data_IF_742148747206
#
_entry.id   IF_742148747206
#
_cell.length_a   1.000
_cell.length_b   1.000
_cell.length_c   1.000
_cell.angle_alpha   90.00
_cell.angle_beta   90.00
_cell.angle_gamma   90.00
#
_symmetry.space_group_name_H-M   'P 1'
#
loop_
_entity.id
_entity.type
_entity.pdbx_description
1 polymer ?
#
# COMPACT_ATOMS: atom_id res chain seq x y z
N UNK A 1 -6.16 37.12 20.00
CA UNK A 1 -7.58 36.23 19.17
C UNK A 1 -6.88 35.67 18.61
N UNK A 2 -6.21 34.23 18.94
CA UNK A 2 -5.81 33.45 17.92
C UNK A 2 -7.18 33.10 17.19
N UNK A 3 -7.67 32.58 15.64
CA UNK A 3 -9.03 32.10 15.21
C UNK A 3 -8.36 30.15 15.48
N UNK A 4 -9.21 30.00 15.85
CA UNK A 4 -9.55 29.00 15.86
C UNK A 4 -10.31 28.25 14.61
N UNK A 5 -8.92 27.62 13.84
CA UNK A 5 -9.08 27.83 12.39
C UNK A 5 -9.92 26.10 12.83
N UNK A 6 -11.31 26.17 11.88
CA UNK A 6 -12.15 25.44 11.86
C UNK A 6 -11.75 24.45 11.00
N UNK A 7 -11.20 23.66 11.45
CA UNK A 7 -10.62 22.12 10.97
C UNK A 7 -11.51 21.64 9.73
N UNK A 8 -11.22 22.15 8.40
CA UNK A 8 -12.11 21.49 7.16
C UNK A 8 -12.45 20.21 7.18
N UNK A 9 -14.06 19.58 7.41
CA UNK A 9 -14.21 18.50 7.32
C UNK A 9 -13.82 17.56 6.02
N UNK A 10 -13.02 16.79 6.46
CA UNK A 10 -12.59 15.83 5.09
C UNK A 10 -13.35 15.56 4.11
N UNK A 11 -13.29 15.77 2.55
CA UNK A 11 -14.26 14.87 1.90
C UNK A 11 -13.82 13.46 1.78
N UNK A 12 -12.61 13.03 1.72
CA UNK A 12 -11.77 11.72 1.64
C UNK A 12 -11.25 11.39 2.99
N UNK A 13 -11.69 9.61 3.32
CA UNK A 13 -10.96 9.40 4.01
C UNK A 13 -10.18 8.12 3.42
N UNK A 14 -8.79 8.34 3.33
CA UNK A 14 -7.45 7.71 3.14
C UNK A 14 -7.94 6.66 4.22
N UNK A 15 -7.88 5.42 4.18
CA UNK A 15 -7.98 4.32 4.98
C UNK A 15 -6.69 3.18 4.72
N UNK A 16 -5.87 3.28 5.91
CA UNK A 16 -5.34 1.69 5.64
C UNK A 16 -6.55 0.52 6.10
N UNK A 17 -5.13 -0.82 5.74
CA UNK A 17 -6.74 -1.81 5.93
C UNK A 17 -5.90 -2.37 7.04
N UNK A 18 -4.64 -3.19 7.23
CA UNK A 18 -4.16 -4.23 8.20
C UNK A 18 -3.85 -3.27 9.29
N UNK A 19 -4.13 -3.47 10.89
CA UNK A 19 -4.16 -2.59 11.83
C UNK A 19 -5.00 -1.53 12.11
N UNK A 20 -5.75 -1.55 10.75
CA UNK A 20 -7.36 -0.21 10.96
C UNK A 20 -8.36 -0.95 10.73
N UNK A 21 -8.78 -1.62 9.91
CA UNK A 21 -10.26 -1.98 8.94
C UNK A 21 -9.95 -3.25 9.83
N UNK A 22 -8.66 -4.35 9.78
CA UNK A 22 -8.99 -5.45 10.35
C UNK A 22 -6.99 -5.71 10.71
N UNK A 23 -7.05 -7.10 11.48
CA UNK A 23 -6.16 -8.35 11.90
C UNK A 23 -6.16 -9.29 11.39
N UNK A 24 -5.01 -9.83 10.26
CA UNK A 24 -5.58 -11.18 9.36
C UNK A 24 -7.20 -10.88 9.06
N UNK A 25 -7.62 -9.98 8.62
CA UNK A 25 -8.87 -10.51 7.68
C UNK A 25 -9.62 -10.46 8.96
N UNK A 26 -9.70 -10.45 10.24
CA UNK A 26 -10.63 -10.26 11.44
C UNK A 26 -10.37 -8.95 12.04
N UNK A 27 -12.02 -8.27 11.54
CA UNK A 27 -12.64 -6.82 12.19
C UNK A 27 -12.12 -6.36 12.85
N UNK A 28 -11.21 -5.03 13.26
CA UNK A 28 -11.43 -4.47 14.70
C UNK A 28 -12.74 -4.05 14.72
N UNK A 29 -12.83 -4.32 15.94
CA UNK A 29 -14.81 -3.95 16.56
C UNK A 29 -14.59 -2.26 15.98
N UNK A 30 -15.79 -2.13 15.70
CA UNK A 30 -16.59 -0.76 15.43
C UNK A 30 -15.72 -0.22 13.94
N UNK A 31 -14.90 -1.40 13.76
CA UNK A 31 -14.38 -0.59 12.07
C UNK A 31 -14.90 -0.72 11.13
N UNK A 32 -16.29 -1.64 10.86
CA UNK A 32 -17.02 -1.45 9.91
C UNK A 32 -17.95 -0.51 10.31
N UNK A 33 -18.62 -0.43 11.37
CA UNK A 33 -19.99 1.00 11.50
C UNK A 33 -19.15 1.98 11.22
N UNK A 34 -17.86 2.21 11.50
CA UNK A 34 -17.10 3.63 11.80
C UNK A 34 -17.05 3.81 10.06
N UNK A 35 -16.84 3.12 9.22
CA UNK A 35 -16.67 3.44 7.65
C UNK A 35 -17.97 3.61 7.01
N UNK A 36 -18.83 2.71 7.19
CA UNK A 36 -20.44 3.01 7.07
C UNK A 36 -20.90 4.24 7.52
N UNK A 37 -20.64 4.76 8.87
CA UNK A 37 -20.67 6.44 9.65
C UNK A 37 -20.12 7.08 8.59
N UNK A 38 -19.16 7.09 8.30
CA UNK A 38 -17.64 8.01 7.62
C UNK A 38 -18.98 8.39 5.81
N UNK A 39 -19.00 7.35 5.97
CA UNK A 39 -19.94 7.11 4.29
C UNK A 39 -21.52 8.15 4.31
N UNK A 40 -22.17 7.56 5.25
CA UNK A 40 -23.35 8.49 5.22
C UNK A 40 -23.60 9.80 6.00
N UNK A 41 -22.15 10.00 6.10
CA UNK A 41 -21.99 11.63 6.99
C UNK A 41 -21.02 12.23 4.76
N UNK A 42 -20.99 11.43 4.30
CA UNK A 42 -21.03 11.85 2.54
C UNK A 42 -19.38 12.03 2.70
N UNK A 43 -18.34 11.18 3.38
CA UNK A 43 -17.18 11.23 3.23
C UNK A 43 -16.87 9.86 2.56
N UNK A 44 -15.89 10.07 1.16
CA UNK A 44 -15.48 9.12 0.08
C UNK A 44 -14.59 8.58 0.66
N UNK A 45 -14.71 6.82 1.54
CA UNK A 45 -13.40 5.81 1.76
C UNK A 45 -12.35 5.32 0.97
N UNK A 46 -11.55 5.44 0.71
CA UNK A 46 -10.66 5.05 0.08
C UNK A 46 -9.71 4.14 0.95
N UNK A 47 -9.46 2.98 0.67
CA UNK A 47 -8.45 2.03 1.11
C UNK A 47 -7.06 1.83 0.60
N UNK A 48 -6.14 2.15 1.13
CA UNK A 48 -5.12 2.63 0.90
C UNK A 48 -3.87 1.35 1.35
N UNK A 49 -3.35 0.25 0.74
CA UNK A 49 -2.88 -1.05 1.51
C UNK A 49 -1.48 -0.88 0.57
N UNK A 50 -0.20 -1.29 1.26
CA UNK A 50 0.71 -2.10 0.90
C UNK A 50 0.94 -3.14 0.85
N UNK A 51 -0.38 -4.16 0.58
CA UNK A 51 -0.54 -5.41 0.05
C UNK A 51 -0.41 -5.67 -1.05
N UNK A 52 0.28 -6.40 -1.95
CA UNK A 52 0.86 -6.47 -3.42
C UNK A 52 0.27 -7.72 -3.64
N UNK A 53 0.30 -8.69 -2.58
CA UNK A 53 -0.30 -10.25 -3.05
C UNK A 53 -1.50 -10.37 -3.27
N UNK A 54 -2.19 -10.17 -2.88
CA UNK A 54 -3.77 -9.84 -3.18
C UNK A 54 -4.00 -8.96 -4.82
N UNK A 55 -5.04 -9.57 -5.18
CA UNK A 55 -5.33 -8.76 -6.30
C UNK A 55 -6.33 -7.87 -5.61
N UNK A 56 -6.78 -6.63 -6.85
CA UNK A 56 -7.61 -5.85 -6.33
C UNK A 56 -9.04 -6.25 -6.31
N UNK A 57 -9.58 -7.47 -6.48
CA UNK A 57 -10.88 -8.14 -6.34
C UNK A 57 -10.65 -8.70 -5.42
N UNK A 58 -9.58 -9.36 -4.69
CA UNK A 58 -9.58 -10.45 -3.65
C UNK A 58 -9.71 -9.00 -2.54
N UNK A 59 -9.28 -8.00 -2.27
CA UNK A 59 -9.39 -7.45 -1.57
C UNK A 59 -10.53 -6.69 -1.57
N UNK A 60 -11.16 -6.48 -2.32
CA UNK A 60 -12.90 -6.10 -2.47
C UNK A 60 -13.69 -6.71 -1.76
N UNK A 61 -13.53 -8.24 -2.30
CA UNK A 61 -14.42 -9.66 -1.90
C UNK A 61 -13.77 -9.66 -0.39
N UNK A 62 -12.97 -9.13 0.07
CA UNK A 62 -12.58 -9.43 1.96
C UNK A 62 -13.15 -8.54 2.39
N UNK A 63 -13.36 -6.84 2.06
CA UNK A 63 -14.16 -6.20 2.58
C UNK A 63 -15.16 -6.25 1.98
N UNK A 64 -15.99 -6.51 1.59
CA UNK A 64 -17.48 -7.21 1.21
C UNK A 64 -17.61 -7.98 1.81
N UNK A 65 -17.08 -9.06 2.19
CA UNK A 65 -17.40 -10.11 3.16
C UNK A 65 -17.78 -10.00 4.44
N UNK A 66 -17.01 -8.52 5.15
CA UNK A 66 -17.57 -7.71 6.15
C UNK A 66 -18.46 -6.67 6.05
N UNK A 67 -18.88 -6.92 4.78
CA UNK A 67 -20.19 -5.48 4.78
C UNK A 67 -19.65 -4.31 4.32
N UNK A 68 -18.52 -4.13 3.78
CA UNK A 68 -18.24 -2.56 3.03
C UNK A 68 -18.05 -2.88 1.88
N UNK A 69 -18.83 -1.74 0.93
CA UNK A 69 -18.66 -2.08 -0.18
C UNK A 69 -17.34 -1.07 -0.63
N UNK A 70 -16.49 -1.78 -1.16
CA UNK A 70 -15.35 -1.74 -1.55
C UNK A 70 -14.89 -1.54 -3.24
N UNK A 71 -16.23 -1.62 -3.68
CA UNK A 71 -15.82 -1.82 -5.64
C UNK A 71 -14.95 -0.64 -6.06
N UNK A 72 -14.24 -0.49 -6.53
CA UNK A 72 -13.41 0.30 -7.40
C UNK A 72 -13.08 1.31 -6.16
N UNK A 73 -12.99 1.02 -4.87
CA UNK A 73 -12.18 2.07 -4.03
C UNK A 73 -10.74 1.47 -3.49
N UNK A 74 -10.49 0.26 -3.58
CA UNK A 74 -8.96 -0.09 -2.74
C UNK A 74 -7.59 -0.03 -4.08
N UNK A 75 -6.52 0.59 -3.38
CA UNK A 75 -5.34 1.37 -3.95
C UNK A 75 -4.77 0.51 -3.38
N UNK A 76 -4.05 -0.45 -3.97
CA UNK A 76 -2.62 -1.15 -3.76
C UNK A 76 -1.42 -0.76 -4.08
N UNK A 77 -0.44 -1.22 -3.83
CA UNK A 77 1.21 -0.99 -3.56
C UNK A 77 1.55 -1.98 -5.27
N UNK A 78 0.41 -3.10 -5.86
CA UNK A 78 1.05 -3.63 -6.99
C UNK A 78 0.45 -2.31 -8.03
N UNK A 79 -1.02 -1.67 -7.74
CA UNK A 79 -1.11 -0.45 -8.54
C UNK A 79 -0.17 0.59 -8.69
N UNK A 80 0.08 0.72 -7.40
CA UNK A 80 1.65 2.01 -7.39
C UNK A 80 2.80 1.22 -8.09
N UNK A 81 3.09 0.29 -8.04
CA UNK A 81 4.45 -0.33 -8.81
C UNK A 81 4.37 -0.49 -10.24
N UNK A 82 2.74 -0.64 -10.53
CA UNK A 82 2.55 -0.96 -12.32
C UNK A 82 2.45 0.64 -12.97
N UNK A 83 1.62 1.00 -12.44
CA UNK A 83 1.62 2.81 -12.75
C UNK A 83 2.63 3.85 -13.03
N UNK A 84 4.24 3.32 -12.92
CA UNK A 84 5.12 3.56 -13.35
C UNK A 84 6.08 2.91 -14.55
N UNK A 85 5.80 2.00 -14.69
CA UNK A 85 5.79 1.21 -16.05
C UNK A 85 5.71 1.57 -17.49
N UNK A 86 6.06 1.48 -18.42
CA UNK A 86 5.85 1.27 -20.06
C UNK A 86 5.30 0.35 -20.26
N UNK A 87 4.12 1.06 -21.00
CA UNK A 87 3.40 -0.59 -21.77
C UNK A 87 4.62 -0.96 -22.98
N UNK A 88 3.97 -2.46 -22.66
CA UNK A 88 4.91 -2.82 -24.40
C UNK A 88 6.23 -3.34 -23.63
N UNK A 89 6.60 -3.17 -22.28
CA UNK A 89 7.58 -3.68 -21.46
C UNK A 89 7.74 -4.87 -21.30
N UNK A 90 8.66 -6.00 -21.45
CA UNK A 90 8.86 -6.80 -20.85
C UNK A 90 9.35 -6.78 -19.70
N UNK A 91 8.52 -7.28 -18.28
CA UNK A 91 8.54 -7.07 -16.99
C UNK A 91 8.89 -8.43 -16.50
N UNK A 92 10.23 -9.14 -15.69
CA UNK A 92 10.29 -10.04 -14.67
C UNK A 92 9.50 -9.54 -13.27
N UNK A 93 8.83 -10.72 -13.10
CA UNK A 93 7.76 -10.50 -11.79
C UNK A 93 8.50 -11.53 -10.65
N UNK A 94 8.70 -10.95 -9.69
CA UNK A 94 9.17 -11.68 -8.27
C UNK A 94 7.84 -10.98 -7.26
N UNK A 95 6.83 -11.51 -7.49
CA UNK A 95 5.42 -11.56 -6.62
C UNK A 95 4.46 -12.20 -6.70
N UNK A 96 3.43 -11.59 -5.78
CA UNK A 96 2.15 -12.31 -5.77
C UNK A 96 1.44 -12.38 -7.12
N UNK A 97 -0.20 -12.53 -6.92
CA UNK A 97 -0.86 -12.57 -7.87
C UNK A 97 -1.54 -11.27 -8.62
N UNK A 98 -1.98 -10.40 -7.54
CA UNK A 98 -1.66 -9.27 -7.50
C UNK A 98 -0.90 -8.12 -8.11
N UNK A 99 0.56 -8.37 -7.94
CA UNK A 99 1.45 -7.93 -8.67
C UNK A 99 1.39 -7.95 -10.24
N UNK A 100 1.27 -9.45 -10.88
CA UNK A 100 1.36 -9.56 -11.50
C UNK A 100 0.07 -9.18 -13.10
N UNK A 101 -1.02 -9.35 -11.95
CA UNK A 101 -2.20 -8.98 -12.69
C UNK A 101 -2.12 -7.16 -12.93
N UNK A 102 -1.49 -6.45 -11.82
CA UNK A 102 -1.27 -4.78 -12.40
C UNK A 102 -0.22 -4.35 -13.26
N UNK A 103 0.51 -5.35 -13.33
CA UNK A 103 1.95 -5.12 -14.14
C UNK A 103 0.83 -5.61 -15.48
N UNK A 104 0.22 -6.88 -15.65
CA UNK A 104 -0.58 -7.26 -16.84
C UNK A 104 -1.42 -5.85 -17.45
N UNK A 105 -2.19 -4.97 -16.65
CA UNK A 105 -2.97 -4.37 -16.62
C UNK A 105 -2.63 -3.55 -17.15
N UNK A 106 -1.15 -2.79 -17.11
CA UNK A 106 -0.48 -1.86 -17.40
C UNK A 106 0.07 -1.87 -19.06
N UNK A 107 -0.21 -3.34 -19.29
CA UNK A 107 -0.11 -3.25 -20.85
C UNK A 107 1.32 -4.01 -20.64
N UNK A 108 2.18 -4.55 -19.94
CA UNK A 108 3.31 -4.99 -19.82
C UNK A 108 3.03 -6.60 -19.80
N UNK A 109 4.37 -7.09 -20.93
CA UNK A 109 4.52 -8.56 -21.53
C UNK A 109 4.86 -9.48 -19.93
N UNK A 110 4.72 -10.00 -18.83
CA UNK A 110 5.06 -10.46 -17.36
C UNK A 110 5.70 -11.69 -17.58
N UNK A 111 6.31 -12.40 -17.39
CA UNK A 111 7.36 -12.92 -16.92
C UNK A 111 7.37 -13.38 -15.04
N UNK A 112 6.98 -14.55 -14.83
CA UNK A 112 7.04 -14.72 -13.38
C UNK A 112 8.40 -15.67 -12.92
N UNK A 113 8.84 -15.14 -11.97
CA UNK A 113 10.89 -15.32 -11.66
C UNK A 113 10.81 -16.92 -11.71
N UNK A 114 9.84 -17.29 -11.01
CA UNK A 114 10.16 -19.06 -10.67
C UNK A 114 9.67 -20.21 -11.32
N UNK A 115 8.43 -19.32 -12.70
CA UNK A 115 8.04 -20.32 -13.90
C UNK A 115 9.03 -20.32 -14.37
N UNK A 116 10.34 -19.63 -14.58
CA UNK A 116 10.66 -19.09 -15.90
C UNK A 116 12.29 -19.35 -15.62
N UNK A 117 13.02 -20.51 -14.54
CA UNK A 117 14.10 -19.99 -13.98
C UNK A 117 15.36 -20.39 -15.32
N UNK A 118 16.45 -19.77 -14.62
CA UNK A 118 17.44 -19.42 -15.24
C UNK A 118 17.33 -18.43 -17.26
N UNK A 119 16.57 -17.96 -17.09
CA UNK A 119 15.76 -17.44 -18.56
C UNK A 119 16.93 -16.08 -18.71
N UNK A 120 17.20 -15.57 -19.86
CA UNK A 120 18.19 -14.45 -20.32
C UNK A 120 17.53 -13.54 -21.02
N UNK A 121 16.57 -13.23 -20.71
CA UNK A 121 15.62 -12.08 -22.22
C UNK A 121 16.34 -10.96 -21.13
N UNK A 122 15.88 -9.88 -21.93
CA UNK A 122 15.77 -8.76 -21.87
C UNK A 122 14.90 -7.98 -21.17
N UNK A 123 14.66 -7.68 -19.90
CA UNK A 123 14.15 -7.09 -19.37
C UNK A 123 13.60 -6.12 -19.21
N UNK A 124 12.96 -4.71 -19.26
CA UNK A 124 12.98 -3.71 -18.80
C UNK A 124 12.66 -3.23 -17.56
N UNK A 125 11.91 -3.97 -16.80
CA UNK A 125 12.02 -3.67 -15.05
C UNK A 125 12.07 -5.22 -14.74
N UNK A 126 12.46 -5.35 -13.38
CA UNK A 126 12.45 -6.49 -12.05
C UNK A 126 11.15 -6.02 -11.21
N UNK A 127 10.15 -6.55 -11.26
CA UNK A 127 9.34 -6.29 -10.18
C UNK A 127 9.01 -6.83 -9.00
N UNK A 128 9.61 -6.07 -7.80
CA UNK A 128 9.32 -7.23 -6.61
C UNK A 128 8.21 -6.49 -5.25
N UNK A 129 7.78 -7.45 -4.55
CA UNK A 129 6.75 -7.54 -3.98
C UNK A 129 6.51 -8.43 -3.02
N UNK A 130 5.73 -9.24 -2.16
CA UNK A 130 5.77 -10.63 -1.31
C UNK A 130 5.59 -11.25 -2.45
N UNK A 131 6.80 -12.66 -2.30
CA UNK A 131 6.93 -13.90 -3.18
C UNK A 131 7.18 -14.50 -2.44
N UNK A 132 6.38 -15.81 -2.19
CA UNK A 132 6.35 -16.41 -1.29
C UNK A 132 7.71 -17.92 -1.85
N UNK A 133 7.63 -17.85 -2.97
CA UNK A 133 8.42 -18.80 -4.37
C UNK A 133 9.65 -18.20 -4.20
N UNK A 134 10.07 -17.54 -3.73
CA UNK A 134 11.60 -16.74 -3.48
C UNK A 134 12.35 -17.81 -3.16
N UNK A 135 13.30 -17.91 -4.20
CA UNK A 135 14.98 -18.72 -3.77
C UNK A 135 15.64 -18.39 -4.43
N UNK A 136 16.66 -19.20 -4.11
CA UNK A 136 18.12 -18.70 -4.25
C UNK A 136 18.08 -18.37 -6.16
N UNK A 137 17.51 -19.29 -7.27
CA UNK A 137 17.38 -19.16 -7.99
C UNK A 137 17.00 -17.86 -8.77
N UNK A 138 15.38 -17.68 -8.00
CA UNK A 138 15.08 -16.08 -8.28
C UNK A 138 15.71 -15.14 -7.76
N UNK A 139 16.45 -15.72 -6.83
CA UNK A 139 17.53 -14.23 -6.66
C UNK A 139 18.80 -14.11 -7.68
N UNK A 140 19.32 -15.23 -7.92
CA UNK A 140 20.23 -14.78 -9.31
C UNK A 140 19.46 -14.43 -10.58
N UNK A 141 18.67 -14.70 -10.90
CA UNK A 141 18.04 -14.50 -12.10
C UNK A 141 17.71 -13.03 -12.29
N UNK A 142 16.68 -12.56 -11.12
CA UNK A 142 16.30 -11.16 -10.86
C UNK A 142 17.44 -10.40 -10.54
N UNK A 143 18.81 -10.37 -10.11
CA UNK A 143 20.19 -10.17 -9.79
C UNK A 143 20.50 -9.91 -11.47
N UNK A 144 20.66 -11.04 -12.32
CA UNK A 144 20.88 -10.52 -13.84
C UNK A 144 20.59 -9.90 -14.68
N UNK A 145 19.43 -9.58 -14.73
CA UNK A 145 18.34 -9.27 -15.23
C UNK A 145 18.84 -7.78 -14.58
N UNK A 146 18.62 -7.20 -13.54
CA UNK A 146 18.66 -6.19 -13.02
C UNK A 146 20.04 -5.68 -13.63
N UNK A 147 21.33 -6.32 -13.66
CA UNK A 147 22.71 -5.99 -13.90
C UNK A 147 22.57 -6.21 -15.38
N UNK A 148 21.84 -6.79 -15.78
CA UNK A 148 21.78 -6.35 -17.78
C UNK A 148 20.87 -4.83 -18.26
N UNK A 149 20.39 -4.07 -16.79
CA UNK A 149 20.26 -2.91 -17.63
C UNK A 149 18.50 -2.57 -17.24
N UNK A 150 17.70 -4.07 -16.83
CA UNK A 150 16.52 -3.84 -16.52
C UNK A 150 16.42 -2.77 -14.82
N UNK A 151 15.73 -1.63 -15.02
CA UNK A 151 15.29 -0.99 -13.40
C UNK A 151 14.78 -1.83 -12.63
N UNK A 152 15.09 -2.03 -11.23
CA UNK A 152 14.61 -2.62 -10.15
C UNK A 152 13.46 -1.74 -9.23
N UNK A 153 12.51 -2.45 -9.25
CA UNK A 153 10.64 -1.37 -9.19
C UNK A 153 10.37 -2.87 -7.74
N UNK A 154 10.22 -2.00 -6.86
CA UNK A 154 9.54 -2.37 -5.14
C UNK A 154 8.48 -2.13 -4.86
N UNK A 155 7.54 -3.17 -5.17
CA UNK A 155 5.96 -2.46 -4.56
C UNK A 155 5.84 -2.08 -3.50
N UNK A 156 6.71 -2.33 -2.12
CA UNK A 156 6.88 -1.65 -0.89
C UNK A 156 8.04 -2.30 -0.20
N UNK A 157 8.69 -1.53 0.83
CA UNK A 157 9.45 -1.64 1.60
C UNK A 157 9.42 -2.41 2.74
N UNK A 158 8.44 -2.91 3.32
CA UNK A 158 8.05 -3.44 4.01
C UNK A 158 8.59 -4.79 4.64
N UNK A 159 9.38 -4.40 5.84
CA UNK A 159 10.60 -5.75 5.85
C UNK A 159 10.04 -7.34 6.67
N UNK A 160 8.77 -6.93 7.18
CA UNK A 160 7.80 -7.90 7.78
C UNK A 160 6.40 -7.21 7.51
N UNK A 161 5.38 -8.57 7.57
CA UNK A 161 4.28 -8.76 8.13
C UNK A 161 3.92 -9.40 9.05
N UNK A 162 2.62 -8.91 9.37
CA UNK A 162 1.93 -9.93 10.87
C UNK A 162 1.14 -10.92 10.15
N UNK A 163 1.10 -12.16 10.82
CA UNK A 163 0.27 -13.20 10.77
C UNK A 163 -0.24 -13.93 12.39
N UNK A 164 -1.37 -14.64 12.80
CA UNK A 164 -1.52 -14.93 13.82
C UNK A 164 -0.47 -16.16 14.52
N UNK A 165 0.77 -15.95 13.37
CA UNK A 165 1.63 -17.29 14.31
C UNK A 165 3.05 -16.14 14.38
N UNK A 166 2.84 -14.79 14.51
CA UNK A 166 3.74 -14.19 14.46
C UNK A 166 4.38 -13.29 13.18
N UNK A 167 5.48 -12.57 12.87
CA UNK A 167 6.00 -11.48 11.90
C UNK A 167 6.59 -12.87 10.77
N UNK A 168 6.19 -12.68 9.32
CA UNK A 168 6.93 -13.15 8.45
C UNK A 168 7.88 -12.13 7.46
N UNK A 169 8.63 -12.55 7.15
CA UNK A 169 9.55 -11.48 5.42
C UNK A 169 8.37 -10.63 4.82
N UNK A 170 8.24 -9.37 4.65
CA UNK A 170 7.63 -9.07 3.77
C UNK A 170 8.21 -8.50 2.19
N UNK A 171 7.52 -8.00 1.41
CA UNK A 171 8.21 -7.87 0.18
C UNK A 171 9.41 -7.01 0.13
N UNK A 172 9.72 -5.96 1.47
CA UNK A 172 10.80 -5.02 1.22
C UNK A 172 11.69 -5.95 1.66
N UNK A 173 11.71 -7.25 2.40
CA UNK A 173 13.11 -8.18 2.40
C UNK A 173 13.65 -8.52 1.27
N UNK A 174 12.61 -9.10 0.47
CA UNK A 174 13.08 -9.94 -1.20
C UNK A 174 13.53 -8.87 -1.65
N UNK A 175 12.71 -7.60 -2.00
CA UNK A 175 13.65 -6.45 -3.11
C UNK A 175 14.98 -6.40 -1.62
N UNK A 176 15.10 -6.47 -0.61
CA UNK A 176 16.73 -5.37 -0.04
C UNK A 176 17.45 -6.82 -0.75
N UNK A 177 17.31 -8.44 -0.87
CA UNK A 177 17.97 -9.29 -1.27
C UNK A 177 18.63 -9.07 -2.47
N UNK A 178 17.81 -8.61 -3.20
CA UNK A 178 17.91 -8.47 -5.38
C UNK A 178 18.68 -7.08 -5.32
N UNK A 179 18.18 -5.66 -4.61
CA UNK A 179 18.98 -4.88 -4.37
C UNK A 179 20.57 -5.10 -4.14
N UNK A 180 21.02 -5.66 -2.68
CA UNK A 180 21.77 -6.05 -2.71
C UNK A 180 23.03 -6.97 -3.03
N UNK A 181 22.09 -8.13 -3.62
CA UNK A 181 22.72 -8.61 -4.80
C UNK A 181 23.73 -8.14 -6.40
N UNK A 182 22.13 -7.19 -6.18
CA UNK A 182 22.64 -6.82 -7.65
C UNK A 182 23.66 -5.02 -7.71
N UNK A 183 23.89 -4.55 -6.54
CA UNK A 183 24.36 -3.54 -6.36
C UNK A 183 23.53 -2.42 -6.67
N UNK A 184 22.41 -2.17 -6.57
CA UNK A 184 21.78 -0.95 -6.98
C UNK A 184 20.85 -0.51 -6.38
N UNK A 185 20.53 1.05 -5.83
CA UNK A 185 19.02 1.66 -5.25
C UNK A 185 17.83 0.99 -5.62
N UNK A 186 16.80 0.80 -5.88
CA UNK A 186 15.53 0.24 -6.10
C UNK A 186 14.58 1.66 -6.27
N UNK A 187 13.85 1.41 -6.96
CA UNK A 187 12.64 2.36 -6.92
C UNK A 187 11.43 1.93 -6.28
N UNK A 188 11.23 2.59 -5.35
CA UNK A 188 9.59 2.22 -4.15
C UNK A 188 8.92 2.51 -4.15
N UNK A 189 7.53 1.91 -4.82
CA UNK A 189 6.39 2.69 -5.19
C UNK A 189 5.16 2.94 -4.27
N UNK A 190 5.29 1.99 -3.07
CA UNK A 190 4.23 2.22 -2.06
C UNK A 190 4.59 3.07 -1.22
N UNK A 191 2.92 2.99 -0.22
CA UNK A 191 2.98 3.99 0.84
C UNK A 191 4.26 3.74 1.59
N UNK A 192 5.35 5.12 2.07
CA UNK A 192 5.20 6.26 2.09
C UNK A 192 5.45 7.23 0.90
N UNK A 193 5.92 6.19 -0.80
CA UNK A 193 6.50 7.23 -1.67
C UNK A 193 5.49 7.75 -2.69
N UNK A 194 6.19 8.65 -3.47
CA UNK A 194 5.82 9.56 -4.14
C UNK A 194 4.73 9.07 -5.60
N UNK A 195 4.71 7.92 -6.33
CA UNK A 195 4.30 7.03 -6.77
C UNK A 195 2.54 6.91 -6.22
N UNK A 196 2.28 6.29 -5.01
CA UNK A 196 1.35 6.13 -4.71
C UNK A 196 0.46 7.48 -4.34
N UNK A 197 1.18 8.49 -3.92
CA UNK A 197 1.00 9.40 -3.55
C UNK A 197 0.57 10.29 -4.98
N UNK A 198 1.17 10.01 -6.34
CA UNK A 198 -0.02 10.50 -7.15
C UNK A 198 -1.25 9.85 -7.56
N UNK A 199 -0.59 8.47 -7.49
CA UNK A 199 -2.09 7.46 -7.64
C UNK A 199 -3.34 7.68 -6.90
N UNK A 200 -2.88 8.25 -6.02
CA UNK A 200 -4.25 8.85 -4.85
C UNK A 200 -4.51 10.17 -5.62
N UNK A 201 -3.72 10.84 -5.92
CA UNK A 201 -3.88 12.32 -6.30
C UNK A 201 -5.20 11.94 -7.27
N UNK A 202 -4.59 10.91 -8.54
CA UNK A 202 -5.94 10.85 -9.33
C UNK A 202 -6.72 10.46 -9.42
N UNK A 203 -7.01 9.30 -8.25
CA UNK A 203 -8.41 8.81 -8.32
C UNK A 203 -8.84 9.74 -7.25
N UNK A 204 -8.08 10.68 -6.27
CA UNK A 204 -9.22 12.16 -5.48
C UNK A 204 -9.28 12.92 -6.77
N UNK A 205 -9.75 13.29 -7.68
CA UNK A 205 -9.28 13.94 -8.64
C UNK A 205 -10.34 15.58 -8.10
N UNK A 206 -10.12 16.66 -8.28
CA UNK A 206 -10.71 17.73 -7.90
C UNK A 206 -10.38 17.80 -6.23
N UNK A 207 -10.13 17.10 -5.33
CA UNK A 207 -10.04 17.03 -4.03
C UNK A 207 -8.27 17.00 -3.74
N UNK A 208 -8.13 18.52 -3.21
CA UNK A 208 -6.79 18.94 -2.73
C UNK A 208 -6.61 18.48 -1.24
N UNK A 209 -5.17 18.24 -0.76
CA UNK A 209 -4.96 17.50 0.65
C UNK A 209 -5.62 18.04 1.29
N UNK A 210 -6.00 19.30 1.62
CA UNK A 210 -7.17 19.83 2.46
C UNK A 210 -8.59 18.86 3.29
N UNK A 211 -8.87 18.32 2.09
CA UNK A 211 -10.05 17.65 2.07
C UNK A 211 -9.72 16.47 2.07
N UNK A 212 -8.72 16.08 2.41
CA UNK A 212 -8.13 14.34 2.84
C UNK A 212 -7.34 13.63 4.03
N UNK A 213 -7.82 12.99 4.82
CA UNK A 213 -7.16 12.57 5.93
C UNK A 213 -6.98 11.29 5.79
N UNK A 214 -5.57 10.69 6.28
CA UNK A 214 -5.27 9.52 6.03
C UNK A 214 -5.80 8.82 7.67
N UNK A 215 -5.96 7.58 7.87
CA UNK A 215 -6.20 6.97 9.21
C UNK A 215 -5.16 5.42 8.70
N UNK A 216 -3.98 5.48 10.07
CA UNK A 216 -3.39 4.41 9.58
C UNK A 216 -2.88 3.60 10.82
N UNK A 217 -2.24 2.72 11.42
CA UNK A 217 -1.38 2.47 12.45
C UNK A 217 0.04 2.50 12.35
N UNK A 218 0.76 2.91 11.42
CA UNK A 218 2.17 2.89 10.89
C UNK A 218 2.58 3.66 10.97
N UNK A 219 3.11 5.33 12.00
CA UNK A 219 3.87 6.29 11.70
C UNK A 219 4.36 6.52 10.48
N UNK A 220 5.66 5.58 10.63
CA UNK A 220 6.41 5.04 9.63
C UNK A 220 6.22 5.30 8.19
N UNK A 221 4.95 4.76 7.98
CA UNK A 221 4.27 4.23 6.36
C UNK A 221 3.43 5.67 6.38
N UNK A 222 1.96 5.22 7.11
CA UNK A 222 0.98 6.06 7.20
C UNK A 222 1.02 7.59 7.43
N UNK A 223 1.91 7.54 8.47
CA UNK A 223 2.08 9.37 8.66
C UNK A 223 2.81 9.94 7.90
N UNK A 224 4.35 9.14 7.33
CA UNK A 224 4.86 9.54 5.93
C UNK A 224 4.31 9.43 4.97
N UNK A 225 3.00 9.05 4.43
CA UNK A 225 2.36 8.96 3.59
C UNK A 225 1.65 10.60 3.45
N UNK A 226 0.75 10.70 4.36
CA UNK A 226 0.35 11.76 4.76
C UNK A 226 0.94 12.85 4.56
N UNK A 227 2.15 13.09 5.54
CA UNK A 227 3.18 14.58 4.47
C UNK A 227 3.48 14.39 3.28
N UNK A 228 3.51 13.11 2.50
CA UNK A 228 3.96 13.30 0.89
C UNK A 228 3.05 13.63 0.53
N UNK A 229 1.39 13.22 0.91
CA UNK A 229 0.28 13.67 0.10
C UNK A 229 0.33 15.20 0.82
N UNK A 230 0.32 15.82 1.87
CA UNK A 230 0.47 17.16 2.29
C UNK A 230 -1.05 17.34 3.40
N UNK A 231 -1.97 15.65 2.85
CA UNK A 231 -2.97 15.74 4.19
C UNK A 231 -2.57 15.46 5.63
N UNK A 232 -3.83 15.70 6.41
CA UNK A 232 -3.65 15.19 8.04
C UNK A 232 -3.64 13.92 7.60
N UNK A 233 -2.75 13.39 9.33
CA UNK A 233 -2.77 11.81 9.65
C UNK A 233 -3.54 11.64 11.07
N UNK A 234 -4.14 10.65 11.34
CA UNK A 234 -4.89 10.47 12.22
C UNK A 234 -4.13 8.75 12.11
N UNK A 235 -3.57 8.76 13.47
CA UNK A 235 -2.81 7.33 14.18
C UNK A 235 -4.02 6.21 14.76
N UNK A 236 -3.66 5.46 14.75
CA UNK A 236 -4.42 4.35 15.37
C UNK A 236 -4.26 3.70 16.19
N UNK A 237 -4.50 2.84 17.59
CA UNK A 237 -3.65 1.58 18.36
C UNK A 237 -3.73 0.49 18.27
N UNK A 238 -4.50 0.24 17.27
CA UNK A 238 -5.60 -1.32 16.87
C UNK A 238 -4.27 -2.28 16.00
N UNK A 239 -2.96 -1.58 15.47
CA UNK A 239 -2.30 -2.73 14.72
C UNK A 239 -0.50 -2.56 15.27
N UNK A 240 0.05 -2.45 14.18
CA UNK A 240 1.58 -2.54 14.80
C UNK A 240 1.92 -2.11 15.85
N UNK A 241 1.68 -0.62 15.89
CA UNK A 241 2.08 0.35 16.58
C UNK A 241 0.96 0.47 17.87
N UNK A 242 1.22 0.13 18.91
CA UNK A 242 0.39 0.37 20.03
C UNK A 242 0.41 1.69 20.60
N UNK A 243 1.68 2.63 20.32
CA UNK A 243 1.68 3.56 21.80
C UNK A 243 1.85 4.52 20.55
N UNK A 244 1.24 5.47 21.30
CA UNK A 244 1.47 6.93 20.16
C UNK A 244 2.66 7.70 20.08
N UNK A 245 3.12 8.02 18.44
CA UNK A 245 3.82 8.28 18.64
C UNK A 245 3.89 9.95 17.92
N UNK A 246 5.16 10.62 18.69
CA UNK A 246 4.51 12.27 18.29
C UNK A 246 4.89 12.81 16.91
N UNK A 247 4.31 12.93 15.94
CA UNK A 247 4.09 13.19 14.47
C UNK A 247 3.45 14.73 14.70
N UNK A 248 4.45 15.66 14.53
CA UNK A 248 3.91 16.84 14.72
C UNK A 248 2.56 17.45 13.51
N UNK A 249 1.41 17.52 13.85
CA UNK A 249 0.09 17.94 12.99
C UNK A 249 -0.62 16.22 13.14
N UNK A 250 -0.29 15.29 13.60
CA UNK A 250 -0.84 14.67 13.64
C UNK A 250 -2.00 14.35 15.13
N UNK A 251 -2.98 13.33 14.97
CA UNK A 251 -4.18 13.14 16.15
C UNK A 251 -3.64 11.73 16.04
N UNK A 252 -4.07 11.07 17.47
CA UNK A 252 -3.88 9.98 17.99
C UNK A 252 -5.26 9.34 19.08
N UNK A 253 -5.97 8.28 18.13
CA UNK A 253 -6.90 8.15 18.60
C UNK A 253 -6.71 6.19 18.63
N UNK A 254 -8.12 5.90 19.91
CA UNK A 254 -7.27 4.21 20.45
C UNK A 254 -8.19 3.46 19.00
N UNK A 255 -8.75 3.84 18.03
CA UNK A 255 -9.61 2.91 16.91
C UNK A 255 -9.69 3.44 16.27
N UNK A 256 -10.27 3.36 14.73
CA UNK A 256 -10.50 3.75 13.73
C UNK A 256 -12.44 4.37 14.17
N UNK A 257 -13.50 3.88 15.19
CA UNK A 257 -14.19 4.54 15.51
C UNK A 257 -14.24 5.87 16.07
N UNK A 258 -13.01 6.08 16.84
CA UNK A 258 -12.51 7.38 17.96
C UNK A 258 -12.17 7.78 16.72
N UNK A 259 -11.42 7.99 15.33
CA UNK A 259 -10.85 8.70 14.35
C UNK A 259 -12.39 9.20 13.93
N UNK A 260 -13.13 8.47 13.22
CA UNK A 260 -14.17 9.01 12.31
C UNK A 260 -15.30 9.95 13.37
N UNK A 261 -15.48 9.46 14.94
CA UNK A 261 -15.93 10.13 15.73
C UNK A 261 -15.66 11.89 15.57
N UNK A 262 -14.16 11.72 16.00
CA UNK A 262 -13.14 12.95 15.79
C UNK A 262 -13.16 14.14 14.21
N UNK A 263 -13.56 13.31 13.35
CA UNK A 263 -13.79 13.76 12.02
C UNK A 263 -15.42 14.68 11.86
N UNK A 264 -15.99 13.71 12.52
CA UNK A 264 -17.07 13.90 12.27
C UNK A 264 -17.80 15.01 13.37
N UNK A 265 -17.42 15.51 14.66
CA UNK A 265 -17.73 16.42 15.72
C UNK A 265 -17.65 17.70 14.98
#
# INVERSE_FOLDING_TARGET
MTSVNKTVRPKVLLCDLDGVVWLAHTPVPGSVEALRRAEENGMRVLYVTNNSFSTVSEQEGHLGSIGLDAAGRVITSAMSAASILEPGGKVLVCGGRGLREEVARAGCEVVVAHENPGRRDAYSDVVVGLYREFDYTVLADAMRAVRSGARLVGSNSDNSYPTPDGLLPGGGSVLAAIATAAGVEPVVTGKPHAPMARLVGRVCDGIGPDGMVMVGDKPATDGAFAAEIGCRFIQVLTGVSTVAEAIPGSTVCADLAAAVGDMLS
#
